data_IF_220557092816
#
_entry.id   IF_220557092816
#
_cell.length_a   1.000
_cell.length_b   1.000
_cell.length_c   1.000
_cell.angle_alpha   90.00
_cell.angle_beta   90.00
_cell.angle_gamma   90.00
#
_symmetry.space_group_name_H-M   'P 1'
#
loop_
_entity.id
_entity.type
_entity.pdbx_description
1 polymer ?
#
# COMPACT_ATOMS: atom_id res chain seq x y z
N UNK A 1 25.97 4.78 -11.64
CA UNK A 1 25.61 3.32 -11.02
C UNK A 1 27.10 2.76 -10.45
N UNK A 2 27.09 2.54 -9.09
CA UNK A 2 28.10 1.74 -8.65
C UNK A 2 29.62 2.21 -8.70
N UNK A 3 29.71 3.95 -8.83
CA UNK A 3 30.77 4.91 -8.69
C UNK A 3 30.68 5.10 -10.37
N UNK A 4 30.02 4.37 -11.64
CA UNK A 4 29.89 4.30 -12.63
C UNK A 4 29.03 5.40 -13.75
N UNK A 5 29.97 6.20 -14.42
CA UNK A 5 28.89 7.75 -15.25
C UNK A 5 27.74 6.68 -16.04
N UNK A 6 26.52 6.77 -16.07
CA UNK A 6 25.52 6.54 -16.87
C UNK A 6 25.61 7.13 -18.55
N UNK A 7 26.36 8.03 -18.14
CA UNK A 7 26.58 8.30 -19.82
C UNK A 7 28.04 8.06 -20.52
N UNK A 8 28.69 6.99 -19.77
CA UNK A 8 30.27 6.52 -20.05
C UNK A 8 29.84 5.69 -21.05
N UNK A 9 29.88 5.52 -22.49
CA UNK A 9 29.56 4.39 -23.30
C UNK A 9 30.65 3.06 -23.13
N UNK A 10 32.05 3.99 -22.69
CA UNK A 10 32.60 2.61 -22.35
C UNK A 10 32.28 1.33 -21.00
N UNK A 11 31.64 2.14 -20.31
CA UNK A 11 31.37 1.37 -19.18
C UNK A 11 29.37 0.66 -19.22
N UNK A 12 28.97 0.67 -20.16
CA UNK A 12 27.59 0.32 -20.49
C UNK A 12 27.01 -1.26 -19.90
N UNK A 13 28.28 -1.95 -20.51
CA UNK A 13 28.03 -3.38 -20.04
C UNK A 13 28.73 -3.42 -19.01
N UNK A 14 29.00 -2.91 -18.01
CA UNK A 14 29.45 -3.16 -16.93
C UNK A 14 28.35 -2.53 -15.97
N UNK A 15 27.73 -1.88 -16.47
CA UNK A 15 26.42 -0.69 -15.77
C UNK A 15 25.44 -1.82 -16.07
N UNK A 16 25.22 -2.84 -17.06
CA UNK A 16 24.31 -3.89 -17.42
C UNK A 16 24.61 -4.99 -16.92
N UNK A 17 25.09 -5.48 -16.42
CA UNK A 17 25.74 -6.55 -15.97
C UNK A 17 25.19 -6.07 -13.58
N UNK A 18 25.45 -4.91 -13.74
CA UNK A 18 25.36 -4.59 -12.59
C UNK A 18 23.74 -4.88 -12.16
N UNK A 19 23.41 -3.65 -13.42
CA UNK A 19 21.48 -3.77 -12.98
C UNK A 19 20.94 -4.13 -13.80
N UNK A 20 20.04 -5.41 -13.73
CA UNK A 20 19.08 -5.66 -14.32
C UNK A 20 17.57 -4.75 -14.53
N UNK A 21 16.98 -4.91 -15.44
CA UNK A 21 15.92 -4.05 -15.89
C UNK A 21 14.61 -5.13 -16.14
N UNK A 22 13.18 -5.29 -15.76
CA UNK A 22 12.19 -5.93 -15.72
C UNK A 22 11.02 -4.75 -16.17
N UNK A 23 10.94 -5.01 -17.49
CA UNK A 23 9.83 -3.93 -18.06
C UNK A 23 8.25 -4.26 -17.50
N UNK A 24 7.25 -3.65 -17.90
CA UNK A 24 6.01 -3.82 -17.59
C UNK A 24 5.36 -4.74 -18.62
N UNK A 25 5.43 -5.15 -19.55
CA UNK A 25 4.88 -6.16 -20.71
C UNK A 25 6.08 -7.45 -20.72
N UNK A 26 5.72 -8.30 -19.52
CA UNK A 26 6.37 -9.86 -19.80
C UNK A 26 6.84 -10.17 -20.71
N UNK A 27 5.67 -9.88 -22.31
CA UNK A 27 5.49 -10.61 -23.77
C UNK A 27 6.52 -9.87 -24.35
N UNK A 28 7.22 -8.20 -24.07
CA UNK A 28 8.21 -7.78 -24.76
C UNK A 28 9.48 -8.21 -24.06
N UNK A 29 9.37 -8.76 -23.01
CA UNK A 29 11.13 -9.50 -22.54
C UNK A 29 11.47 -10.67 -23.00
N UNK A 30 10.58 -11.78 -22.87
CA UNK A 30 10.25 -12.98 -22.89
C UNK A 30 10.67 -13.61 -24.41
N UNK A 31 11.65 -14.01 -24.64
CA UNK A 31 11.79 -14.37 -26.07
C UNK A 31 12.23 -15.67 -26.18
N UNK A 32 12.43 -16.89 -25.56
CA UNK A 32 12.58 -18.30 -25.43
C UNK A 32 11.42 -18.86 -25.58
N UNK A 33 11.43 -19.77 -26.38
CA UNK A 33 10.46 -21.02 -26.79
C UNK A 33 10.17 -21.55 -25.62
N UNK A 34 10.89 -21.78 -24.37
CA UNK A 34 10.60 -22.79 -23.16
C UNK A 34 11.47 -21.86 -21.82
N UNK A 35 10.96 -21.72 -20.87
CA UNK A 35 10.96 -21.19 -19.73
C UNK A 35 12.80 -21.54 -19.61
N UNK A 36 13.45 -22.35 -19.43
CA UNK A 36 14.56 -22.54 -18.86
C UNK A 36 15.42 -22.12 -19.35
N UNK A 37 15.45 -22.17 -21.23
CA UNK A 37 16.29 -21.36 -22.38
C UNK A 37 15.99 -20.21 -22.10
N UNK A 38 14.58 -19.65 -21.83
CA UNK A 38 14.54 -17.59 -21.74
C UNK A 38 15.47 -16.96 -20.40
N UNK A 39 15.83 -17.66 -19.22
CA UNK A 39 15.78 -17.48 -18.32
C UNK A 39 17.76 -17.22 -17.80
N UNK A 40 18.01 -18.94 -19.38
CA UNK A 40 19.31 -18.96 -19.32
C UNK A 40 19.66 -17.93 -20.08
N UNK A 41 19.18 -17.21 -21.26
CA UNK A 41 19.75 -16.38 -22.36
C UNK A 41 20.97 -15.07 -21.42
N UNK A 42 20.65 -14.30 -20.35
CA UNK A 42 20.97 -13.44 -20.04
C UNK A 42 22.37 -14.01 -19.39
N UNK A 43 22.78 -15.38 -18.54
CA UNK A 43 23.60 -15.63 -18.20
C UNK A 43 24.94 -16.14 -19.65
N UNK A 44 23.94 -16.55 -20.40
CA UNK A 44 24.95 -17.49 -21.96
C UNK A 44 25.74 -15.86 -22.79
N UNK A 45 24.87 -15.16 -22.79
CA UNK A 45 25.64 -13.21 -23.29
C UNK A 45 26.69 -12.66 -22.75
N UNK A 46 26.45 -13.59 -20.80
CA UNK A 46 27.36 -12.95 -20.57
C UNK A 46 28.79 -13.50 -19.93
N UNK A 47 28.60 -14.76 -21.14
CA UNK A 47 30.11 -16.01 -21.27
C UNK A 47 30.10 -16.28 -19.93
N UNK A 48 29.31 -17.11 -19.35
CA UNK A 48 28.88 -17.83 -17.79
C UNK A 48 28.82 -19.28 -18.92
N UNK A 49 30.06 -20.30 -17.85
CA UNK A 49 29.92 -21.76 -18.33
C UNK A 49 28.65 -22.23 -18.18
N UNK A 50 28.70 -22.98 -18.98
CA UNK A 50 27.11 -23.95 -19.10
C UNK A 50 26.99 -24.41 -17.73
N UNK A 51 27.45 -25.07 -16.91
CA UNK A 51 27.09 -26.14 -15.97
C UNK A 51 26.73 -24.79 -14.73
N UNK A 52 27.51 -23.62 -14.74
CA UNK A 52 27.03 -22.66 -14.14
C UNK A 52 25.59 -21.90 -14.36
N UNK A 53 25.41 -21.87 -16.25
CA UNK A 53 24.04 -21.45 -16.56
C UNK A 53 22.97 -21.86 -15.70
N UNK A 54 23.11 -23.24 -15.69
CA UNK A 54 22.22 -24.42 -15.43
C UNK A 54 21.77 -24.21 -13.83
N UNK A 55 22.88 -24.25 -13.03
CA UNK A 55 22.72 -23.80 -11.56
C UNK A 55 21.71 -22.10 -11.64
N UNK A 56 22.73 -21.37 -12.64
CA UNK A 56 21.73 -20.32 -11.88
C UNK A 56 20.47 -19.91 -12.15
N UNK A 57 19.73 -20.46 -13.57
CA UNK A 57 18.55 -21.08 -14.09
C UNK A 57 17.59 -21.72 -12.56
N UNK A 58 18.36 -22.39 -12.58
CA UNK A 58 17.57 -23.61 -11.26
C UNK A 58 17.07 -22.68 -10.54
N UNK A 59 17.84 -21.87 -9.82
CA UNK A 59 18.33 -21.30 -8.21
C UNK A 59 16.96 -20.11 -8.78
N UNK A 60 17.28 -19.45 -9.88
CA UNK A 60 16.47 -18.19 -9.93
C UNK A 60 14.74 -18.67 -10.37
N UNK A 61 14.35 -19.90 -10.74
CA UNK A 61 13.35 -20.28 -11.34
C UNK A 61 12.84 -20.93 -9.61
N UNK A 62 13.63 -21.32 -9.24
CA UNK A 62 12.94 -21.99 -7.58
C UNK A 62 12.81 -20.58 -6.69
N UNK A 63 13.30 -19.65 -6.88
CA UNK A 63 13.39 -18.49 -6.05
C UNK A 63 12.02 -17.12 -6.40
N UNK A 64 11.85 -17.20 -7.70
CA UNK A 64 10.31 -17.42 -8.52
C UNK A 64 9.49 -17.59 -8.21
N UNK A 65 9.54 -19.10 -7.28
CA UNK A 65 8.29 -20.27 -7.38
C UNK A 65 7.66 -20.42 -8.62
N UNK A 66 8.89 -20.72 -9.73
CA UNK A 66 8.46 -20.88 -11.46
C UNK A 66 9.48 -22.34 -11.50
N UNK A 67 9.76 -23.13 -11.03
CA UNK A 67 10.78 -24.42 -11.44
C UNK A 67 9.85 -25.48 -12.00
N UNK A 68 8.96 -25.32 -11.79
CA UNK A 68 7.78 -26.54 -12.46
C UNK A 68 7.71 -26.12 -13.65
N UNK A 69 7.55 -25.07 -14.12
CA UNK A 69 7.15 -24.61 -15.06
C UNK A 69 8.28 -24.66 -16.62
N UNK A 70 9.75 -25.04 -16.08
CA UNK A 70 10.87 -24.39 -16.38
C UNK A 70 10.76 -25.08 -17.74
N UNK A 71 10.34 -26.54 -18.51
CA UNK A 71 10.28 -26.95 -19.65
C UNK A 71 8.60 -26.28 -20.46
N UNK A 72 7.60 -25.30 -19.70
CA UNK A 72 6.47 -25.15 -20.17
C UNK A 72 6.93 -23.71 -21.44
N UNK A 73 6.45 -23.86 -22.53
CA UNK A 73 6.16 -22.51 -23.17
C UNK A 73 5.37 -21.18 -22.43
N UNK A 74 6.81 -20.19 -22.30
CA UNK A 74 5.90 -18.85 -21.99
C UNK A 74 4.47 -18.53 -22.41
N UNK A 75 3.88 -19.09 -23.63
CA UNK A 75 2.82 -18.96 -24.22
C UNK A 75 1.70 -19.37 -23.59
N UNK A 76 1.99 -20.72 -22.48
CA UNK A 76 1.04 -21.02 -21.74
C UNK A 76 0.58 -20.75 -20.03
N UNK A 77 1.71 -19.68 -19.96
CA UNK A 77 1.46 -19.02 -18.79
C UNK A 77 0.81 -17.90 -18.57
N UNK A 78 0.09 -17.68 -17.05
CA UNK A 78 -0.46 -16.82 -16.69
C UNK A 78 0.62 -15.07 -16.97
N UNK A 79 -0.19 -13.85 -17.27
CA UNK A 79 0.67 -13.04 -16.86
C UNK A 79 1.31 -12.90 -15.96
N UNK A 80 0.84 -12.94 -14.52
CA UNK A 80 1.89 -13.25 -13.36
C UNK A 80 2.84 -14.16 -13.58
N UNK A 81 2.60 -15.41 -13.84
CA UNK A 81 3.46 -16.61 -14.05
C UNK A 81 4.75 -16.30 -15.14
N UNK A 82 4.41 -14.90 -16.19
CA UNK A 82 5.27 -14.24 -17.38
C UNK A 82 6.09 -14.00 -16.05
N UNK A 83 5.46 -12.75 -15.79
CA UNK A 83 6.23 -11.63 -15.62
C UNK A 83 7.44 -12.15 -13.65
N UNK A 84 6.53 -13.57 -13.19
CA UNK A 84 7.98 -14.07 -12.41
C UNK A 84 8.85 -14.64 -13.41
N UNK A 85 8.94 -15.35 -14.43
CA UNK A 85 9.93 -16.02 -15.32
C UNK A 85 10.72 -14.58 -15.43
N UNK A 86 10.08 -13.22 -16.18
CA UNK A 86 10.93 -12.29 -16.71
C UNK A 86 11.93 -11.66 -15.91
N UNK A 87 11.10 -12.22 -14.12
CA UNK A 87 11.98 -11.78 -13.21
C UNK A 87 13.30 -12.53 -12.85
N UNK A 88 12.92 -13.55 -12.74
CA UNK A 88 13.85 -14.36 -12.94
C UNK A 88 14.77 -14.77 -14.01
N UNK A 89 14.26 -14.08 -15.24
CA UNK A 89 15.70 -14.04 -15.89
C UNK A 89 16.49 -13.02 -16.12
N UNK A 90 16.40 -12.12 -15.10
CA UNK A 90 17.07 -10.77 -14.83
C UNK A 90 17.93 -11.59 -13.12
N UNK A 91 17.26 -12.12 -12.57
CA UNK A 91 17.95 -12.64 -11.55
C UNK A 91 19.17 -13.63 -11.64
N UNK A 92 19.07 -14.45 -12.47
CA UNK A 92 20.07 -15.27 -13.23
C UNK A 92 21.36 -14.46 -13.82
N UNK A 93 21.21 -13.56 -14.00
CA UNK A 93 22.35 -12.33 -14.13
C UNK A 93 23.04 -12.28 -12.75
N UNK A 94 22.59 -12.65 -11.94
CA UNK A 94 23.17 -11.83 -10.32
C UNK A 94 23.39 -10.59 -9.96
N UNK A 95 22.88 -9.53 -10.98
CA UNK A 95 22.62 -8.27 -10.96
C UNK A 95 22.79 -7.89 -9.17
N UNK A 96 23.41 -6.52 -8.66
CA UNK A 96 23.66 -5.94 -7.65
C UNK A 96 22.12 -5.20 -7.56
N UNK A 97 21.58 -4.56 -8.44
CA UNK A 97 20.20 -3.77 -8.54
C UNK A 97 19.26 -4.35 -9.54
N UNK A 98 18.04 -4.42 -9.42
CA UNK A 98 16.64 -4.51 -10.08
C UNK A 98 15.99 -3.49 -10.58
N UNK A 99 15.78 -3.03 -11.41
CA UNK A 99 14.94 -1.87 -11.55
C UNK A 99 13.64 -2.62 -12.40
N UNK A 100 12.69 -2.59 -11.65
CA UNK A 100 11.09 -2.65 -12.11
C UNK A 100 10.32 -1.61 -12.14
N UNK A 101 9.74 -1.71 -13.82
CA UNK A 101 8.92 -0.69 -14.33
C UNK A 101 7.66 -1.01 -14.51
N UNK A 102 7.06 -0.69 -13.57
CA UNK A 102 5.60 -1.01 -13.37
C UNK A 102 4.92 -2.24 -13.26
N UNK A 103 5.40 -3.42 -12.70
CA UNK A 103 5.95 -4.65 -13.03
C UNK A 103 4.66 -5.66 -13.07
N UNK A 104 3.27 -5.01 -12.34
CA UNK A 104 1.91 -5.54 -12.13
C UNK A 104 0.79 -4.82 -12.78
N UNK A 105 1.22 -3.60 -13.83
CA UNK A 105 0.05 -2.88 -13.97
C UNK A 105 -1.06 -3.67 -14.91
N UNK A 106 -0.53 -4.54 -15.54
CA UNK A 106 -0.89 -5.66 -16.35
C UNK A 106 -1.50 -6.97 -15.56
N UNK A 107 -1.58 -6.91 -14.82
CA UNK A 107 -2.15 -8.40 -13.85
C UNK A 107 -3.40 -8.15 -13.23
N UNK A 108 -3.82 -9.63 -13.23
CA UNK A 108 -5.26 -9.26 -11.78
C UNK A 108 -4.80 -8.94 -10.80
N UNK A 109 -5.42 -9.00 -9.49
CA UNK A 109 -5.25 -8.65 -8.26
C UNK A 109 -4.45 -10.04 -7.79
N UNK A 110 -4.70 -11.22 -8.01
CA UNK A 110 -4.05 -12.36 -7.55
C UNK A 110 -2.43 -12.53 -8.05
N UNK A 111 -2.65 -12.06 -9.22
CA UNK A 111 -0.76 -12.04 -9.78
C UNK A 111 -0.05 -10.79 -9.43
N UNK A 112 -0.67 -9.94 -8.94
CA UNK A 112 -0.06 -8.61 -8.56
C UNK A 112 0.65 -8.56 -7.42
N UNK A 113 0.12 -9.66 -6.12
CA UNK A 113 0.48 -10.30 -5.36
C UNK A 113 1.04 -10.85 -4.75
N UNK A 114 1.18 -11.40 -5.87
CA UNK A 114 2.44 -12.92 -5.73
C UNK A 114 3.41 -12.73 -6.45
N UNK A 115 3.32 -11.57 -7.14
CA UNK A 115 4.69 -10.72 -8.01
C UNK A 115 5.43 -9.86 -7.03
N UNK A 116 4.79 -9.11 -6.35
CA UNK A 116 4.72 -8.19 -5.08
C UNK A 116 5.46 -9.12 -4.36
N UNK A 117 4.86 -10.31 -3.90
CA UNK A 117 5.72 -11.02 -2.69
C UNK A 117 6.90 -11.53 -3.03
N UNK A 118 7.08 -12.14 -4.27
CA UNK A 118 8.18 -12.65 -5.20
C UNK A 118 9.28 -11.88 -5.15
N UNK A 119 9.41 -10.51 -5.47
CA UNK A 119 10.09 -9.08 -5.26
C UNK A 119 10.81 -8.75 -3.67
N UNK A 120 9.76 -8.86 -2.86
CA UNK A 120 9.82 -8.75 -1.50
C UNK A 120 10.49 -10.04 -0.85
N UNK A 121 10.45 -11.11 -1.32
CA UNK A 121 11.62 -12.42 -0.85
C UNK A 121 12.60 -12.27 -1.32
N UNK A 122 13.06 -11.76 -3.07
CA UNK A 122 14.27 -11.92 -3.71
C UNK A 122 14.80 -10.45 -2.59
N UNK A 123 14.84 -9.37 -2.43
CA UNK A 123 14.79 -8.32 -2.04
C UNK A 123 15.67 -9.11 0.01
N UNK A 124 14.86 -9.41 0.42
CA UNK A 124 15.19 -9.86 2.04
C UNK A 124 15.83 -11.58 1.65
N UNK A 125 15.78 -12.59 1.06
CA UNK A 125 16.67 -13.96 0.74
C UNK A 125 18.04 -13.18 -0.12
N UNK A 126 17.79 -12.64 -0.92
CA UNK A 126 19.25 -12.71 -1.74
C UNK A 126 19.97 -11.32 -1.90
N UNK A 127 19.45 -10.30 -0.94
CA UNK A 127 19.81 -9.34 -0.72
C UNK A 127 19.99 -7.98 -1.75
N UNK A 128 19.79 -8.64 -2.94
CA UNK A 128 19.75 -7.92 -4.12
C UNK A 128 19.07 -6.47 -3.97
N UNK A 129 19.19 -5.15 -4.27
CA UNK A 129 18.74 -3.72 -4.12
C UNK A 129 17.22 -3.75 -5.38
N UNK A 130 16.60 -3.46 -4.99
CA UNK A 130 15.14 -3.51 -5.52
C UNK A 130 14.55 -1.39 -5.80
N UNK A 131 14.28 -1.24 -6.88
CA UNK A 131 13.79 -0.24 -6.78
C UNK A 131 12.27 -0.43 -7.98
N UNK A 132 11.61 -0.46 -7.50
CA UNK A 132 10.06 -0.83 -7.71
C UNK A 132 9.60 1.16 -8.33
N UNK A 133 9.45 0.68 -9.70
CA UNK A 133 8.35 1.83 -10.07
C UNK A 133 7.53 1.52 -10.60
N UNK A 134 6.23 2.16 -9.44
CA UNK A 134 4.40 1.75 -9.59
C UNK A 134 3.40 3.32 -9.23
N UNK A 135 2.56 3.01 -9.82
CA UNK A 135 1.50 3.78 -9.07
C UNK A 135 0.54 3.04 -8.19
N UNK A 136 0.63 1.99 -8.31
CA UNK A 136 -0.20 1.31 -6.98
C UNK A 136 0.26 1.87 -5.55
N UNK A 137 -0.43 2.46 -4.75
CA UNK A 137 0.10 2.81 -3.33
C UNK A 137 0.19 1.66 -2.75
N UNK A 138 -0.88 0.66 -2.63
CA UNK A 138 -0.64 -0.59 -1.99
C UNK A 138 0.46 -1.32 -1.87
N UNK A 139 1.74 -1.21 -3.11
CA UNK A 139 2.96 -1.87 -3.24
C UNK A 139 3.82 -1.39 -2.60
N UNK A 140 3.83 0.00 -2.83
CA UNK A 140 4.55 0.86 -1.75
C UNK A 140 5.00 1.22 -0.28
N UNK A 141 4.19 0.82 0.80
CA UNK A 141 3.81 0.58 2.01
C UNK A 141 5.01 -0.13 2.89
N UNK A 142 5.26 -1.21 1.61
CA UNK A 142 6.33 -1.80 2.44
C UNK A 142 7.96 -1.80 2.12
N UNK A 143 7.88 -0.82 1.57
CA UNK A 143 9.31 -0.24 0.85
C UNK A 143 10.11 0.54 2.18
N UNK A 144 11.53 0.10 1.97
CA UNK A 144 12.37 1.10 2.78
C UNK A 144 12.31 2.68 2.72
N UNK A 145 12.54 3.09 1.46
CA UNK A 145 12.46 4.33 1.09
C UNK A 145 11.12 5.00 -0.29
N UNK A 146 10.48 5.80 -0.08
CA UNK A 146 9.76 5.98 -1.31
C UNK A 146 10.78 7.79 -1.71
N UNK A 147 10.68 7.45 -3.09
CA UNK A 147 10.48 8.74 -3.74
C UNK A 147 9.91 8.79 -4.85
N UNK A 148 9.25 10.43 -4.72
CA UNK A 148 8.47 11.07 -5.30
C UNK A 148 8.83 11.87 -6.13
N UNK A 149 8.59 11.68 -7.55
CA UNK A 149 8.91 12.74 -8.95
C UNK A 149 7.77 13.19 -10.00
N UNK A 150 8.34 14.72 -9.47
CA UNK A 150 6.99 15.15 -10.67
C UNK A 150 7.83 16.10 -12.08
N UNK A 151 7.30 15.92 -12.95
CA UNK A 151 8.52 16.43 -14.48
C UNK A 151 9.93 16.33 -13.98
N UNK A 152 10.51 15.36 -13.93
CA UNK A 152 11.42 14.64 -13.97
C UNK A 152 12.38 15.04 -12.55
N UNK A 153 11.96 15.89 -11.54
CA UNK A 153 12.40 16.09 -10.44
C UNK A 153 11.91 15.47 -9.20
N UNK A 154 12.75 14.93 -8.44
CA UNK A 154 12.74 14.78 -6.98
C UNK A 154 11.86 15.86 -6.30
N UNK A 155 10.71 15.47 -5.39
CA UNK A 155 9.57 16.42 -5.08
C UNK A 155 9.43 16.07 -3.48
N UNK A 156 9.38 14.98 -3.02
CA UNK A 156 9.70 14.01 -1.78
C UNK A 156 10.46 13.14 -1.71
N UNK A 157 11.16 12.65 -0.97
CA UNK A 157 11.55 11.47 -0.10
C UNK A 157 11.54 11.56 1.00
N UNK A 158 11.46 10.05 1.28
CA UNK A 158 11.17 9.32 3.24
C UNK A 158 10.60 8.21 3.00
N UNK A 159 10.51 7.75 4.09
CA UNK A 159 10.21 6.44 4.39
C UNK A 159 8.20 6.54 4.22
N UNK A 160 7.93 5.21 3.94
CA UNK A 160 6.64 5.50 3.46
C UNK A 160 5.74 5.95 4.67
N UNK A 161 5.75 6.31 5.27
CA UNK A 161 4.92 6.83 6.99
C UNK A 161 5.46 8.18 6.50
N UNK A 162 6.06 8.77 6.44
CA UNK A 162 6.65 10.10 6.27
C UNK A 162 5.87 11.00 4.70
N UNK A 163 5.68 9.86 3.84
CA UNK A 163 5.52 9.95 2.90
C UNK A 163 3.58 10.45 2.67
N UNK A 164 2.92 9.12 2.66
CA UNK A 164 1.95 9.44 2.92
C UNK A 164 1.25 10.18 4.47
N UNK A 165 2.29 10.41 5.21
CA UNK A 165 1.55 11.36 6.23
C UNK A 165 1.31 12.78 5.75
N UNK A 166 1.52 12.93 4.50
CA UNK A 166 1.55 14.51 3.41
C UNK A 166 0.49 14.12 2.82
N UNK A 167 -1.08 13.89 3.11
CA UNK A 167 -2.14 13.55 1.51
C UNK A 167 -2.54 14.45 1.29
N UNK A 168 -2.20 15.98 1.46
CA UNK A 168 -2.73 16.90 0.98
C UNK A 168 -1.79 17.53 0.00
N UNK A 169 -0.44 17.34 0.20
CA UNK A 169 0.94 17.58 -0.83
C UNK A 169 1.00 16.30 -1.75
N UNK A 170 0.70 15.23 -1.43
CA UNK A 170 0.22 14.28 -2.44
C UNK A 170 -0.68 14.33 -3.31
N UNK A 171 -1.67 14.36 -2.92
CA UNK A 171 -3.01 15.14 -3.38
C UNK A 171 -2.30 16.33 -4.59
N UNK A 172 -1.42 17.79 -4.50
CA UNK A 172 -1.13 18.34 -5.08
C UNK A 172 -0.72 17.84 -6.47
N UNK A 173 0.15 16.80 -5.95
CA UNK A 173 0.89 15.96 -6.96
C UNK A 173 0.00 14.84 -8.02
N UNK A 174 -0.99 14.92 -7.82
CA UNK A 174 -2.00 13.88 -8.45
C UNK A 174 -2.01 12.42 -8.28
N UNK A 175 -1.14 12.39 -6.96
CA UNK A 175 -0.94 10.87 -6.47
C UNK A 175 -2.03 10.90 -5.46
N UNK A 176 -2.36 9.23 -5.78
CA UNK A 176 -3.29 8.70 -4.64
C UNK A 176 -2.30 8.51 -3.34
N UNK A 177 -2.88 8.15 -2.21
CA UNK A 177 -2.28 7.74 -1.25
C UNK A 177 -2.84 5.73 -0.65
N UNK A 178 -2.37 4.97 0.07
CA UNK A 178 -3.56 4.05 0.47
C UNK A 178 -4.59 4.33 1.05
N UNK A 179 -5.85 3.42 0.86
CA UNK A 179 -7.10 3.31 1.05
C UNK A 179 -7.58 3.79 2.27
N UNK A 180 -6.25 2.82 3.15
CA UNK A 180 -6.72 3.24 4.88
C UNK A 180 -6.04 4.15 5.02
N UNK A 181 -5.33 4.96 4.64
CA UNK A 181 -4.50 6.34 5.27
C UNK A 181 -5.25 7.39 4.65
N UNK A 182 -6.16 7.28 3.72
CA UNK A 182 -7.04 8.31 3.27
C UNK A 182 -8.12 8.40 4.11
N UNK A 183 -8.57 6.77 4.68
CA UNK A 183 -10.21 7.01 5.39
C UNK A 183 -9.80 7.63 7.01
N UNK A 184 -8.21 7.03 7.17
CA UNK A 184 -7.89 7.58 8.44
C UNK A 184 -7.82 9.34 8.23
N UNK A 185 -7.35 9.98 7.51
CA UNK A 185 -7.19 11.56 7.43
C UNK A 185 -8.21 11.93 7.23
N UNK A 186 -9.20 11.58 6.51
CA UNK A 186 -11.12 12.29 6.81
C UNK A 186 -11.77 11.80 7.88
N UNK A 187 -11.32 11.01 8.58
CA UNK A 187 -12.03 10.56 9.79
C UNK A 187 -11.17 10.97 11.05
N UNK A 188 -9.89 11.84 10.96
CA UNK A 188 -9.69 13.03 11.56
C UNK A 188 -10.01 14.26 11.37
N UNK A 189 -10.67 14.53 10.07
CA UNK A 189 -11.08 15.59 9.98
C UNK A 189 -12.43 15.73 9.95
N UNK A 190 -12.61 15.22 10.65
CA UNK A 190 -14.63 14.87 10.94
C UNK A 190 -14.53 14.85 12.85
N UNK A 191 -13.07 14.77 13.49
CA UNK A 191 -12.75 15.22 14.87
C UNK A 191 -12.49 13.89 15.56
N UNK A 192 -12.20 12.74 14.55
CA UNK A 192 -11.34 11.17 15.24
C UNK A 192 -10.05 11.30 15.58
N UNK A 193 -9.99 11.00 16.73
CA UNK A 193 -8.01 10.85 17.28
C UNK A 193 -7.46 9.63 16.63
N UNK A 194 -6.84 9.87 15.32
CA UNK A 194 -6.47 8.95 15.11
C UNK A 194 -4.68 9.14 14.72
N UNK A 195 -3.89 8.08 14.76
CA UNK A 195 -2.63 8.83 14.37
C UNK A 195 -2.65 8.51 12.61
N UNK A 196 -1.58 9.71 12.56
CA UNK A 196 -1.54 10.30 11.33
C UNK A 196 -0.65 9.23 10.41
N UNK A 197 0.08 8.38 10.96
CA UNK A 197 0.99 8.07 10.09
C UNK A 197 0.36 6.30 9.99
N UNK A 198 -0.75 6.25 9.52
CA UNK A 198 -1.77 4.62 9.09
C UNK A 198 -1.50 4.03 8.16
N UNK A 199 -0.99 3.48 7.54
CA UNK A 199 -0.74 2.48 6.40
C UNK A 199 -1.55 1.42 5.67
N UNK A 200 -2.14 0.88 6.83
CA UNK A 200 -2.93 -0.45 6.79
C UNK A 200 -4.27 -0.72 7.28
N UNK A 201 -5.33 -1.46 6.13
CA UNK A 201 -6.13 -1.57 7.00
C UNK A 201 -6.34 -2.12 8.44
N UNK A 202 -5.47 -3.24 8.71
CA UNK A 202 -5.49 -3.91 10.26
C UNK A 202 -4.63 -2.61 10.96
N UNK A 203 -4.07 -1.68 10.69
CA UNK A 203 -3.67 -0.76 12.02
C UNK A 203 -4.69 0.32 11.61
N UNK A 204 -5.34 0.76 10.58
CA UNK A 204 -6.86 1.78 10.80
C UNK A 204 -7.82 0.66 11.67
N UNK A 205 -8.17 -0.75 11.21
CA UNK A 205 -8.97 -1.13 12.26
C UNK A 205 -8.68 -1.22 14.18
N UNK A 206 -6.96 -1.28 13.92
CA UNK A 206 -6.58 -1.14 15.59
C UNK A 206 -7.12 -0.11 15.90
N UNK A 207 -6.55 1.24 15.33
CA UNK A 207 -7.10 2.32 16.25
C UNK A 207 -8.42 2.82 15.65
N UNK A 208 -9.59 2.43 15.45
CA UNK A 208 -10.91 2.61 15.30
C UNK A 208 -11.50 2.18 17.11
N UNK A 209 -10.65 0.59 16.93
CA UNK A 209 -10.96 0.30 17.90
C UNK A 209 -10.89 0.82 19.31
N UNK A 210 -9.52 1.38 19.21
CA UNK A 210 -8.83 1.62 20.72
C UNK A 210 -10.20 3.46 20.38
N UNK A 211 -10.40 4.15 19.81
CA UNK A 211 -11.19 4.76 19.93
C UNK A 211 -12.59 4.59 20.78
N UNK A 212 -12.93 3.37 19.68
CA UNK A 212 -14.62 3.00 20.67
C UNK A 212 -14.15 2.95 21.91
N UNK A 213 -13.59 2.12 22.21
CA UNK A 213 -12.65 1.61 23.67
C UNK A 213 -13.16 2.82 24.73
N UNK A 214 -12.27 3.95 24.49
CA UNK A 214 -11.89 5.23 25.14
C UNK A 214 -13.41 5.69 25.50
N UNK A 215 -14.12 5.96 24.02
CA UNK A 215 -15.70 6.46 23.95
C UNK A 215 -16.59 6.17 25.06
N UNK A 216 -16.55 4.62 25.02
CA UNK A 216 -17.10 3.46 26.22
C UNK A 216 -17.24 4.14 27.45
N UNK A 217 -15.69 4.27 27.89
CA UNK A 217 -15.36 4.38 29.44
C UNK A 217 -15.76 6.02 29.85
N UNK A 218 -15.90 6.86 28.63
CA UNK A 218 -16.34 8.05 29.01
C UNK A 218 -17.36 8.34 29.59
N UNK A 219 -18.33 7.16 28.36
CA UNK A 219 -20.00 7.53 28.65
C UNK A 219 -20.12 6.60 29.95
N UNK A 220 -19.67 6.11 30.37
CA UNK A 220 -19.80 5.18 31.40
C UNK A 220 -19.80 5.98 32.92
N UNK A 221 -18.81 6.55 32.78
CA UNK A 221 -18.04 7.94 33.80
C UNK A 221 -19.08 8.95 33.83
N UNK A 222 -19.94 9.73 32.88
CA UNK A 222 -20.52 10.37 32.31
C UNK A 222 -22.36 9.99 33.12
N UNK A 223 -22.57 8.65 32.82
CA UNK A 223 -23.82 7.96 33.57
C UNK A 223 -23.25 8.12 35.18
N UNK A 224 -22.30 7.47 35.72
CA UNK A 224 -22.23 7.11 36.54
C UNK A 224 -22.38 8.86 37.69
N UNK A 225 -21.76 9.84 36.90
CA UNK A 225 -21.74 10.78 37.59
C UNK A 225 -23.16 11.59 37.01
N UNK A 226 -24.14 11.52 36.81
CA UNK A 226 -25.53 11.56 36.66
C UNK A 226 -26.13 11.17 37.51
N UNK A 227 -26.21 9.91 37.76
CA UNK A 227 -26.52 9.47 38.68
C UNK A 227 -26.42 10.06 39.96
N UNK A 228 -25.35 10.03 41.09
CA UNK A 228 -24.86 10.67 41.82
C UNK A 228 -24.66 11.64 41.76
N UNK A 229 -25.11 12.86 41.23
CA UNK A 229 -26.00 13.85 41.47
C UNK A 229 -27.54 14.17 41.40
N UNK A 230 -28.03 13.01 41.07
CA UNK A 230 -29.80 12.96 40.94
C UNK A 230 -29.54 12.38 42.42
N UNK A 231 -29.09 11.31 43.00
CA UNK A 231 -28.95 11.01 44.70
C UNK A 231 -28.72 11.94 45.29
N UNK A 232 -27.84 12.83 45.36
CA UNK A 232 -27.36 14.28 46.25
C UNK A 232 -28.45 15.16 46.62
N UNK A 233 -29.65 14.95 45.13
CA UNK A 233 -30.67 16.11 45.43
C UNK A 233 -32.05 15.83 45.54
N UNK A 234 -32.11 14.46 45.63
CA UNK A 234 -33.40 13.55 46.35
C UNK A 234 -33.46 13.79 47.90
N UNK A 235 -32.48 13.98 47.97
CA UNK A 235 -32.17 13.80 50.31
C UNK A 235 -32.56 15.49 50.76
N UNK A 236 -32.84 16.18 49.63
CA UNK A 236 -33.12 18.01 50.28
C UNK A 236 -34.08 18.63 50.18
N UNK A 237 -35.39 17.93 49.69
CA UNK A 237 -36.67 18.01 49.42
C UNK A 237 -37.83 17.66 50.36
N UNK A 238 -37.57 17.26 51.72
CA UNK A 238 -38.99 16.83 52.29
C UNK A 238 -38.94 18.13 53.45
N UNK A 239 -39.60 19.17 53.28
CA UNK A 239 -40.73 19.95 53.82
C UNK A 239 -41.23 21.59 53.66
N UNK A 240 -42.11 21.61 53.63
CA UNK A 240 -43.63 22.34 53.53
C UNK A 240 -44.81 21.82 52.65
N UNK A 241 -45.80 22.12 53.47
CA UNK A 241 -46.95 21.65 52.80
C UNK A 241 -47.70 23.12 52.76
N UNK A 242 -49.04 23.34 52.31
CA UNK A 242 -49.74 23.39 51.07
C UNK A 242 -50.66 25.08 51.80
N UNK A 243 -50.31 25.92 50.25
CA UNK A 243 -51.90 26.36 50.33
C UNK A 243 -51.89 26.70 48.80
N UNK A 244 -53.86 26.53 48.56
CA UNK A 244 -54.30 27.38 47.92
C UNK A 244 -54.31 27.99 46.49
N UNK A 245 -54.72 27.89 45.95
CA UNK A 245 -56.04 28.85 44.83
C UNK A 245 -55.36 28.96 42.83
N UNK A 246 -55.70 28.50 42.55
CA UNK A 246 -57.17 28.81 41.62
C UNK A 246 -56.89 29.89 40.43
N UNK A 247 -57.57 29.59 39.01
CA UNK A 247 -58.40 29.71 38.08
C UNK A 247 -57.51 30.85 36.97
N UNK A 248 -58.28 29.66 35.83
CA UNK A 248 -58.77 30.55 34.59
C UNK A 248 -57.92 30.64 33.54
N UNK A 249 -58.08 29.78 32.68
CA UNK A 249 -58.93 30.02 31.12
C UNK A 249 -58.33 30.84 30.26
N UNK A 250 -58.52 29.97 28.90
CA UNK A 250 -58.28 30.47 27.23
C UNK A 250 -57.38 30.80 26.83
N UNK A 251 -57.43 30.15 25.37
CA UNK A 251 -57.96 30.02 24.78
C UNK A 251 -57.76 30.30 23.31
N UNK A 252 -58.09 29.31 22.26
CA UNK A 252 -58.08 29.86 20.96
C UNK A 252 -56.49 29.56 20.46
N UNK A 253 -56.53 28.67 19.25
CA UNK A 253 -56.86 28.76 17.87
C UNK A 253 -56.34 29.47 16.61
N UNK A 254 -55.89 28.13 15.68
CA UNK A 254 -56.06 29.12 14.41
C UNK A 254 -54.76 29.00 13.88
N UNK A 255 -54.40 29.02 12.84
CA UNK A 255 -54.66 27.95 11.75
C UNK A 255 -53.40 28.09 10.67
N UNK A 256 -53.28 26.85 10.04
CA UNK A 256 -53.16 26.50 7.93
C UNK A 256 -52.51 27.17 7.81
N UNK A 257 -51.68 26.70 6.56
CA UNK A 257 -51.60 27.44 5.38
C UNK A 257 -50.11 26.73 4.33
N UNK A 258 -50.12 25.68 3.78
CA UNK A 258 -50.36 25.42 2.56
C UNK A 258 -49.66 26.45 1.59
N UNK A 259 -48.26 26.19 0.86
CA UNK A 259 -48.49 25.80 -0.48
C UNK A 259 -47.61 26.17 -1.28
N UNK A 260 -46.72 25.08 -1.99
CA UNK A 260 -46.63 24.80 -3.25
C UNK A 260 -45.32 25.58 -3.47
N UNK A 261 -44.12 25.03 -4.67
CA UNK A 261 -44.11 24.76 -5.82
C UNK A 261 -43.06 25.62 -6.23
N UNK A 262 -42.02 24.97 -6.88
CA UNK A 262 -41.34 25.25 -7.87
C UNK A 262 -39.74 24.18 -8.18
#
# INVERSE_FOLDING_TARGET
MDGKDTKDESKLWEIRQTAGMVFQNPDNQIIGTIVDEDVGFGPENMGIPKEEIWRRVENSLKAVGMWEYRSHSPNKLSGGQKQRVAIAGVVAMQPKCIVLDEPTAMLDPNGRKEVIQTIRELNRLEKVTVILITHYMEEVIHADQVIVMDQGKIVMQGTPREIFSQVEKLKAYRLDVPQATLLAHELRREGLDLPEDILSIEELTAALERCRKSQGQSGEIKTMNSEKREEKNGEAGERISPHEKNVKRSGQEESAGECCGN
#
